data_IF_424440936589
#
_entry.id   IF_424440936589
#
_cell.length_a   1.000
_cell.length_b   1.000
_cell.length_c   1.000
_cell.angle_alpha   90.00
_cell.angle_beta   90.00
_cell.angle_gamma   90.00
#
_symmetry.space_group_name_H-M   'P 1'
#
loop_
_entity.id
_entity.type
_entity.pdbx_description
1 polymer ?
#
# COMPACT_ATOMS: atom_id res chain seq x y z
N UNK A 1 11.25 6.41 -8.53
CA UNK A 1 11.50 4.84 -8.00
C UNK A 1 9.98 4.46 -8.51
N UNK A 2 9.75 2.80 -9.20
CA UNK A 2 9.12 2.29 -9.61
C UNK A 2 7.90 1.68 -8.81
N UNK A 3 6.63 2.37 -9.44
CA UNK A 3 5.63 1.83 -8.62
C UNK A 3 5.02 0.75 -9.68
N UNK A 4 4.54 -0.33 -8.89
CA UNK A 4 3.93 -1.31 -9.85
C UNK A 4 2.93 -2.53 -9.18
N UNK A 5 1.70 -2.43 -9.83
CA UNK A 5 0.42 -2.53 -9.63
C UNK A 5 0.41 -4.20 -9.32
N UNK A 6 0.92 -5.13 -8.22
CA UNK A 6 0.33 -6.32 -7.94
C UNK A 6 -0.92 -6.91 -8.53
N UNK A 7 -1.42 -7.40 -9.46
CA UNK A 7 -2.61 -8.19 -10.05
C UNK A 7 -3.09 -8.98 -8.88
N UNK A 8 -2.28 -9.46 -8.12
CA UNK A 8 -3.18 -10.63 -6.58
C UNK A 8 -4.00 -9.58 -5.68
N UNK A 9 -3.81 -8.04 -5.80
CA UNK A 9 -4.46 -7.06 -5.00
C UNK A 9 -5.94 -6.42 -5.65
N UNK A 10 -6.27 -7.15 -6.62
CA UNK A 10 -7.20 -6.70 -7.65
C UNK A 10 -8.52 -7.67 -6.65
N UNK A 11 -8.13 -8.46 -6.38
CA UNK A 11 -8.83 -9.82 -5.36
C UNK A 11 -8.85 -9.51 -4.19
N UNK A 12 -8.59 -8.58 -3.14
CA UNK A 12 -8.72 -8.06 -2.17
C UNK A 12 -9.88 -8.26 -1.71
N UNK A 13 -10.56 -9.19 -0.62
CA UNK A 13 -11.94 -8.91 -0.33
C UNK A 13 -12.11 -9.17 1.16
N UNK A 14 -10.97 -8.78 2.39
CA UNK A 14 -10.83 -9.64 3.58
C UNK A 14 -10.59 -7.69 4.19
N UNK A 15 -11.80 -7.62 4.43
CA UNK A 15 -11.86 -6.07 5.33
C UNK A 15 -11.49 -6.03 6.49
N UNK A 16 -10.35 -5.62 6.55
CA UNK A 16 -9.92 -4.63 7.95
C UNK A 16 -9.99 -3.10 8.50
N UNK A 17 -10.32 -2.60 9.65
CA UNK A 17 -9.78 -1.21 9.87
C UNK A 17 -8.69 -1.03 10.59
N UNK A 18 -8.23 0.17 9.92
CA UNK A 18 -7.03 0.74 10.02
C UNK A 18 -6.82 2.49 10.21
N UNK A 19 -5.91 2.84 11.39
CA UNK A 19 -5.81 4.16 11.50
C UNK A 19 -4.71 4.26 11.13
N UNK A 20 -5.10 5.34 10.44
CA UNK A 20 -3.82 5.85 10.31
C UNK A 20 -3.38 7.86 10.78
N UNK A 21 -2.35 7.97 11.07
CA UNK A 21 -2.08 9.81 11.30
C UNK A 21 -2.43 10.42 9.88
N UNK A 22 -2.92 11.93 10.77
CA UNK A 22 -3.28 12.64 9.50
C UNK A 22 -1.80 12.41 8.32
N UNK A 23 -1.05 12.68 8.71
CA UNK A 23 0.03 12.82 7.99
C UNK A 23 0.48 11.83 7.18
N UNK A 24 0.44 10.80 7.05
CA UNK A 24 0.95 9.49 6.77
C UNK A 24 -0.36 9.44 5.48
N UNK A 25 -1.87 9.80 6.06
CA UNK A 25 -3.09 9.55 5.05
C UNK A 25 -2.64 10.48 4.01
N UNK A 26 -2.33 12.19 4.48
CA UNK A 26 -2.36 13.07 3.47
C UNK A 26 -1.32 12.33 2.30
N UNK A 27 -0.39 11.65 2.68
CA UNK A 27 0.88 11.20 2.12
C UNK A 27 0.76 10.02 0.86
N UNK A 28 -0.31 9.39 1.42
CA UNK A 28 -0.54 8.24 0.61
C UNK A 28 -1.81 8.88 -0.53
N UNK A 29 -2.49 9.45 0.40
CA UNK A 29 -3.81 10.22 -0.57
C UNK A 29 -3.06 10.51 -1.97
N UNK A 30 -1.98 11.49 -1.88
CA UNK A 30 -1.16 12.03 -2.55
C UNK A 30 -0.39 10.95 -3.67
N UNK A 31 -0.10 10.17 -3.22
CA UNK A 31 0.97 9.30 -3.78
C UNK A 31 -0.13 8.50 -4.60
N UNK A 32 -1.17 8.50 -4.03
CA UNK A 32 -1.79 7.44 -4.98
C UNK A 32 -3.32 8.42 -5.89
N UNK A 33 -3.27 9.17 -5.68
CA UNK A 33 -3.71 10.62 -7.08
C UNK A 33 -2.71 10.02 -7.48
N UNK A 34 -1.08 10.79 -7.10
CA UNK A 34 -0.01 11.28 -8.43
C UNK A 34 0.09 9.62 -9.20
N UNK A 35 0.04 8.71 -8.79
CA UNK A 35 -0.13 7.35 -9.72
C UNK A 35 -1.21 6.82 -10.18
N UNK A 36 -2.64 7.30 -10.09
CA UNK A 36 -3.78 7.33 -10.88
C UNK A 36 -3.93 5.95 -10.36
N UNK A 37 -4.03 5.65 -9.02
CA UNK A 37 -4.53 4.23 -8.40
C UNK A 37 -5.84 4.90 -7.10
N UNK A 38 -6.51 3.69 -6.67
CA UNK A 38 -6.86 3.79 -5.59
C UNK A 38 -6.08 3.84 -4.17
N UNK A 39 -6.86 4.75 -3.46
CA UNK A 39 -6.08 4.72 -2.44
C UNK A 39 -6.08 3.12 -1.64
N UNK A 40 -7.12 2.30 -1.44
CA UNK A 40 -6.71 1.27 -0.92
C UNK A 40 -5.84 -0.14 -1.59
N UNK A 41 -5.67 0.11 -2.96
CA UNK A 41 -4.55 -0.15 -3.47
C UNK A 41 -3.30 0.07 -3.91
N UNK A 42 -2.85 1.44 -3.15
CA UNK A 42 -2.05 1.99 -2.81
C UNK A 42 -1.38 1.12 -1.61
N UNK A 43 -2.44 1.39 -0.86
CA UNK A 43 -2.21 0.71 1.03
C UNK A 43 -1.46 -0.37 0.90
N UNK A 44 -2.13 -1.76 0.08
CA UNK A 44 -2.40 -2.86 -0.17
C UNK A 44 -1.05 -2.89 -0.80
N UNK A 45 -0.39 -2.16 -1.64
CA UNK A 45 1.22 -2.60 -2.33
C UNK A 45 1.92 -2.48 -1.43
N UNK A 46 1.98 -1.60 -0.30
CA UNK A 46 3.05 -0.95 0.54
C UNK A 46 2.66 -1.77 1.69
N UNK A 47 1.67 -2.41 1.95
CA UNK A 47 2.10 -3.58 2.80
C UNK A 47 2.89 -4.51 2.59
N UNK A 48 2.49 -5.47 1.26
CA UNK A 48 2.92 -6.07 0.64
C UNK A 48 4.73 -6.13 0.36
N UNK A 49 4.55 -5.02 -0.27
CA UNK A 49 6.54 -4.66 -0.08
C UNK A 49 7.18 -4.22 1.33
N UNK A 50 6.31 -4.27 2.33
CA UNK A 50 6.55 -4.06 3.60
C UNK A 50 7.46 -5.30 4.00
N UNK A 51 6.28 -6.08 3.88
CA UNK A 51 6.39 -7.52 4.11
C UNK A 51 7.38 -8.06 3.34
N UNK A 52 7.66 -8.44 2.33
CA UNK A 52 8.97 -8.70 1.79
C UNK A 52 10.15 -8.68 1.94
N UNK A 53 10.27 -6.79 2.56
CA UNK A 53 11.33 -6.53 2.99
C UNK A 53 11.86 -6.84 4.12
N UNK A 54 10.58 -7.07 5.37
CA UNK A 54 10.94 -7.28 6.37
C UNK A 54 11.12 -8.65 6.49
N UNK A 55 11.11 -9.79 5.46
CA UNK A 55 11.88 -10.93 5.47
C UNK A 55 13.58 -11.44 5.14
N UNK A 56 13.28 -10.01 4.28
CA UNK A 56 14.92 -9.99 4.27
C UNK A 56 16.14 -9.34 5.08
N UNK A 57 15.48 -8.55 6.18
CA UNK A 57 16.02 -8.09 6.88
C UNK A 57 16.11 -9.30 8.16
N UNK A 58 15.50 -9.78 8.73
CA UNK A 58 14.69 -11.20 9.43
C UNK A 58 16.13 -11.47 9.80
N UNK A 59 16.50 -11.67 10.74
CA UNK A 59 18.09 -11.55 11.35
C UNK A 59 17.56 -12.31 12.46
#
# INVERSE_FOLDING_TARGET
MMFKIDNELKSANVARTVRFTESLFEKLNKTATDNNISFNLLVLQCCKYALENMEEKKN
#
